data_IF_348268756211
#
_entry.id   IF_348268756211
#
_cell.length_a   1.000
_cell.length_b   1.000
_cell.length_c   1.000
_cell.angle_alpha   90.00
_cell.angle_beta   90.00
_cell.angle_gamma   90.00
#
_symmetry.space_group_name_H-M   'P 1'
#
loop_
_entity.id
_entity.type
_entity.pdbx_description
1 polymer ?
#
# COMPACT_ATOMS: atom_id res chain seq x y z
N UNK A 1 21.71 -5.01 -5.14
CA UNK A 1 20.82 -6.21 -5.02
C UNK A 1 19.33 -5.83 -4.92
N UNK A 2 18.66 -6.22 -5.42
CA UNK A 2 17.06 -5.83 -5.66
C UNK A 2 16.55 -6.29 -4.24
N UNK A 3 15.25 -4.86 -3.83
CA UNK A 3 14.33 -5.13 -3.04
C UNK A 3 13.67 -6.12 -3.06
N UNK A 4 13.73 -6.87 -1.94
CA UNK A 4 11.99 -7.58 -1.59
C UNK A 4 10.92 -6.90 -2.22
N UNK A 5 10.34 -7.56 -2.90
CA UNK A 5 8.97 -6.97 -3.48
C UNK A 5 7.88 -6.19 -2.27
N UNK A 6 8.17 -6.97 -1.26
CA UNK A 6 6.82 -6.60 0.00
C UNK A 6 7.38 -5.34 0.70
N UNK A 7 8.90 -5.09 0.73
CA UNK A 7 9.14 -4.01 0.87
C UNK A 7 9.07 -3.31 0.21
N UNK A 8 9.22 -3.30 -0.91
CA UNK A 8 9.31 -2.11 -2.47
C UNK A 8 7.94 -1.55 -2.80
N UNK A 9 6.49 -2.80 -2.37
CA UNK A 9 5.38 -2.05 -2.41
C UNK A 9 5.10 -1.60 -1.58
N UNK A 10 5.37 -1.72 -0.38
CA UNK A 10 5.20 -0.79 1.18
C UNK A 10 5.79 0.30 0.99
N UNK A 11 7.20 0.63 0.07
CA UNK A 11 7.01 1.83 -0.14
C UNK A 11 6.45 2.56 -0.66
N UNK A 12 5.87 1.63 -1.96
CA UNK A 12 5.06 2.71 -2.81
C UNK A 12 4.01 2.73 -2.42
N UNK A 13 3.07 2.24 -1.53
CA UNK A 13 2.07 2.70 -0.52
C UNK A 13 2.46 3.65 0.11
N UNK A 14 3.39 3.79 1.15
CA UNK A 14 3.91 4.93 1.60
C UNK A 14 3.63 6.03 0.94
N UNK A 15 4.55 6.34 -0.21
CA UNK A 15 4.64 7.34 -1.05
C UNK A 15 3.19 7.90 -1.90
N UNK A 16 2.46 7.04 -2.03
CA UNK A 16 1.47 7.38 -2.51
C UNK A 16 0.25 7.97 -1.48
N UNK A 17 0.39 7.30 -0.57
CA UNK A 17 -0.60 7.86 1.02
C UNK A 17 0.22 9.42 1.12
N UNK A 18 1.46 9.40 1.85
CA UNK A 18 2.02 10.88 1.57
C UNK A 18 1.41 11.96 0.53
N UNK A 19 1.35 11.42 -0.80
CA UNK A 19 1.24 12.38 -1.93
C UNK A 19 -0.05 12.92 -1.85
N UNK A 20 -1.41 12.16 -0.87
CA UNK A 20 -2.53 12.67 -0.30
C UNK A 20 -2.36 13.19 0.66
N UNK A 21 -0.87 13.29 1.54
CA UNK A 21 -1.01 13.96 2.99
C UNK A 21 -1.68 13.15 3.85
N UNK A 22 -2.43 11.89 3.55
CA UNK A 22 -3.11 11.01 4.53
C UNK A 22 -2.15 10.25 5.97
N UNK A 23 -2.46 9.91 6.61
CA UNK A 23 -1.73 9.17 7.73
C UNK A 23 -2.61 8.14 7.35
N UNK A 24 -1.76 6.72 7.89
CA UNK A 24 -2.29 5.67 8.16
C UNK A 24 -3.72 5.30 8.24
N UNK A 25 -4.50 5.98 9.28
CA UNK A 25 -5.57 5.96 9.14
C UNK A 25 -6.62 6.22 8.59
N UNK A 26 -5.93 7.15 7.84
CA UNK A 26 -6.72 7.73 6.81
C UNK A 26 -7.09 6.86 5.52
N UNK A 27 -5.44 6.68 5.39
CA UNK A 27 -6.07 5.31 4.40
C UNK A 27 -6.76 3.78 5.06
N UNK A 28 -7.13 3.69 6.32
CA UNK A 28 -7.78 2.43 6.63
C UNK A 28 -8.91 3.09 6.53
N UNK A 29 -9.73 3.91 6.34
CA UNK A 29 -11.14 4.72 6.75
C UNK A 29 -11.36 4.31 5.14
N UNK A 30 -10.59 4.46 4.00
CA UNK A 30 -10.72 5.07 2.61
C UNK A 30 -10.83 3.59 2.06
N UNK A 31 -10.11 2.54 2.44
CA UNK A 31 -9.61 1.53 1.61
C UNK A 31 -10.70 0.22 2.72
N UNK A 32 -11.09 0.58 3.57
CA UNK A 32 -11.43 -0.35 4.39
C UNK A 32 -10.53 -1.69 4.97
N UNK A 33 -9.22 -1.26 5.16
CA UNK A 33 -8.37 -2.48 5.55
C UNK A 33 -7.71 -1.55 6.87
N UNK A 34 -7.74 -2.77 7.99
CA UNK A 34 -7.45 -2.34 9.28
C UNK A 34 -6.18 -1.73 9.21
N UNK A 35 -5.90 -0.69 9.91
CA UNK A 35 -5.02 0.45 10.22
C UNK A 35 -3.43 -0.71 10.45
N UNK A 36 -3.49 -1.31 11.41
CA UNK A 36 -2.33 -2.34 11.68
C UNK A 36 -2.18 -3.12 10.00
N UNK A 37 -2.76 -3.33 9.60
CA UNK A 37 -2.46 -3.95 8.30
C UNK A 37 -1.86 -3.22 7.62
N UNK A 38 -2.05 -1.98 7.35
CA UNK A 38 -1.20 -1.09 6.20
C UNK A 38 -0.01 -0.75 7.06
N UNK A 39 -0.04 -0.49 8.69
CA UNK A 39 0.62 -0.43 8.61
C UNK A 39 2.43 -1.03 8.93
N UNK A 40 1.57 -2.80 8.68
CA UNK A 40 2.23 -4.07 8.28
C UNK A 40 2.83 -3.71 6.93
N UNK A 41 1.75 -3.34 6.28
CA UNK A 41 2.44 -3.42 4.63
C UNK A 41 3.28 -2.90 4.42
N UNK A 42 3.41 -1.34 4.52
CA UNK A 42 4.32 -0.10 5.01
C UNK A 42 5.30 -0.50 5.12
N UNK A 43 5.30 -1.61 6.11
CA UNK A 43 6.88 -2.18 6.56
C UNK A 43 7.43 -2.76 5.87
N UNK A 44 6.64 -3.63 4.73
CA UNK A 44 6.92 -4.83 4.32
C UNK A 44 7.43 -5.98 5.40
N UNK A 45 6.37 -5.99 5.97
CA UNK A 45 6.63 -7.51 7.01
C UNK A 45 5.34 -7.88 6.70
N UNK A 46 4.88 -7.77 6.16
CA UNK A 46 3.39 -8.69 5.52
C UNK A 46 3.20 -8.55 3.90
N UNK A 47 3.06 -9.55 3.70
CA UNK A 47 2.61 -10.10 2.03
C UNK A 47 1.33 -10.04 2.19
N UNK A 48 1.02 -8.80 1.30
CA UNK A 48 -0.75 -8.58 1.08
C UNK A 48 -1.32 -9.33 0.40
N UNK A 49 -2.58 -10.27 0.47
CA UNK A 49 -3.34 -10.72 -0.62
C UNK A 49 -3.92 -9.90 -1.70
N UNK A 50 -3.97 -10.25 -2.90
CA UNK A 50 -4.70 -9.50 -3.87
C UNK A 50 -6.23 -8.30 -3.68
N UNK A 51 -6.87 -9.40 -2.80
CA UNK A 51 -8.24 -8.52 -2.70
C UNK A 51 -7.39 -7.31 -1.82
N UNK A 52 -6.84 -7.81 -1.13
CA UNK A 52 -6.68 -6.31 -0.29
C UNK A 52 -5.80 -5.51 -0.60
N UNK A 53 -4.83 -5.61 -1.73
CA UNK A 53 -4.15 -4.88 -2.27
C UNK A 53 -4.96 -3.72 -3.22
N UNK A 54 -5.57 -4.55 -4.12
CA UNK A 54 -7.09 -4.28 -4.49
C UNK A 54 -7.37 -2.71 -3.87
N UNK A 55 -7.72 -3.02 -2.70
CA UNK A 55 -8.80 -2.15 -1.70
C UNK A 55 -8.11 -1.09 -1.65
N UNK A 56 -6.57 -1.02 -1.21
CA UNK A 56 -5.81 -0.18 -0.97
C UNK A 56 -5.59 1.14 -2.14
N UNK A 57 -5.19 0.32 -3.49
CA UNK A 57 -4.93 1.00 -4.55
C UNK A 57 -6.14 1.42 -4.94
N UNK A 58 -7.57 1.39 -4.95
CA UNK A 58 -8.50 1.91 -5.01
C UNK A 58 -8.70 2.67 -4.43
N UNK A 59 -8.25 2.93 -3.52
CA UNK A 59 -8.46 4.07 -2.35
C UNK A 59 -7.37 4.74 -2.35
N UNK A 60 -6.36 4.68 -3.05
CA UNK A 60 -5.12 5.87 -3.21
C UNK A 60 -4.97 6.22 -4.76
N UNK A 61 -6.97 5.76 -5.57
CA UNK A 61 -6.88 6.07 -6.99
C UNK A 61 -5.82 5.80 -7.67
N UNK A 62 -5.30 4.26 -7.66
CA UNK A 62 -4.84 3.98 -8.67
C UNK A 62 -4.45 2.21 -9.05
N UNK A 63 -4.14 1.64 -9.67
CA UNK A 63 -4.26 0.57 -10.02
C UNK A 63 -3.17 -0.19 -9.65
N UNK A 64 -3.58 -1.62 -9.70
CA UNK A 64 -2.28 -2.71 -9.45
C UNK A 64 -1.29 -2.66 -10.56
N UNK A 65 -1.66 -2.49 -11.41
CA UNK A 65 -0.64 -2.21 -13.00
C UNK A 65 0.28 -0.98 -12.21
N UNK A 66 -0.65 -0.02 -12.03
CA UNK A 66 0.71 1.27 -11.88
C UNK A 66 1.27 0.93 -10.30
N UNK A 67 0.37 0.43 -9.09
CA UNK A 67 1.33 0.43 -8.32
C UNK A 67 2.67 -0.68 -8.43
N UNK A 68 2.66 -1.53 -8.97
CA UNK A 68 3.37 -2.59 -9.42
C UNK A 68 4.34 -2.89 -10.63
N UNK A 69 4.41 -1.41 -11.07
CA UNK A 69 5.02 -0.89 -12.16
C UNK A 69 6.71 -1.21 -11.67
N UNK A 70 7.32 -1.81 -12.75
CA UNK A 70 8.88 -2.17 -11.94
C UNK A 70 9.35 -2.58 -11.13
N UNK A 71 8.21 -3.09 -10.26
CA UNK A 71 8.30 -3.88 -9.30
C UNK A 71 8.48 -5.44 -9.70
#
# INVERSE_FOLDING_TARGET
MAKDICAATGERIRELRWAKGWRQIDLAEHSGVHEVHISDLGRGTREPGLRTLNKIVSALGTTLSEMLRGL
#
